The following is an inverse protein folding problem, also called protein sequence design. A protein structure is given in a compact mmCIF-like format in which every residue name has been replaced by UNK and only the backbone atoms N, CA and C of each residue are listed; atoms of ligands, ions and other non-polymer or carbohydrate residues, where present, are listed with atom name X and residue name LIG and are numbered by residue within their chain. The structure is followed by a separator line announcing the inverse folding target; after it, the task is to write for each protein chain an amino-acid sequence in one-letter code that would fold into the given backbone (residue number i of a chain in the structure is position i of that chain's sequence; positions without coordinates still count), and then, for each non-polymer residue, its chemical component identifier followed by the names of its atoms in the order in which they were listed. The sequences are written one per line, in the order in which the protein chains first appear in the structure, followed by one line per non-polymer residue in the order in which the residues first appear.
data_IF_103934810956
#
_entry.id   IF_103934810956
#
_cell.length_a   1.000
_cell.length_b   1.000
_cell.length_c   1.000
_cell.angle_alpha   90.00
_cell.angle_beta   90.00
_cell.angle_gamma   90.00
#
_symmetry.space_group_name_H-M   'P 1'
#
loop_
_entity.id
_entity.type
_entity.pdbx_description
1 polymer ?
#
# COMPACT_ATOMS: atom_id res chain seq x y z
N UNK A 1 -19.49 59.55 -34.25
CA UNK A 1 -17.95 59.24 -34.38
C UNK A 1 -17.67 57.57 -33.62
N UNK A 2 -17.97 56.38 -34.29
CA UNK A 2 -17.67 55.28 -33.53
C UNK A 2 -18.07 54.64 -32.42
N UNK A 3 -18.66 53.13 -32.54
CA UNK A 3 -19.03 52.27 -33.40
C UNK A 3 -19.07 50.98 -32.37
N UNK A 4 -20.29 50.17 -32.75
CA UNK A 4 -21.00 48.78 -32.31
C UNK A 4 -20.00 48.02 -31.79
N UNK A 5 -20.55 47.01 -30.79
CA UNK A 5 -20.47 45.57 -30.59
C UNK A 5 -18.87 44.62 -30.71
N UNK A 6 -18.48 44.29 -29.78
CA UNK A 6 -18.08 42.90 -29.95
C UNK A 6 -18.30 42.66 -28.68
N UNK A 7 -19.34 41.75 -28.30
CA UNK A 7 -19.08 40.68 -27.03
C UNK A 7 -18.47 39.61 -27.19
N UNK A 8 -17.31 39.26 -26.79
CA UNK A 8 -15.91 38.21 -26.57
C UNK A 8 -16.18 37.64 -24.97
N UNK A 9 -17.51 36.73 -25.03
CA UNK A 9 -17.70 36.18 -23.80
C UNK A 9 -16.49 35.40 -24.19
N UNK A 10 -15.50 34.90 -23.39
CA UNK A 10 -14.06 34.15 -23.38
C UNK A 10 -14.97 32.43 -22.88
N UNK A 11 -14.93 31.73 -23.65
CA UNK A 11 -15.26 30.16 -23.12
C UNK A 11 -13.96 29.94 -22.63
N UNK A 12 -14.52 28.53 -22.17
CA UNK A 12 -13.56 27.80 -21.70
C UNK A 12 -11.95 27.93 -21.06
N UNK A 13 -12.04 27.89 -19.89
CA UNK A 13 -11.05 26.78 -19.29
C UNK A 13 -11.44 26.32 -18.42
N UNK A 14 -12.61 25.14 -18.97
CA UNK A 14 -12.68 23.96 -17.87
C UNK A 14 -10.99 23.43 -17.15
N UNK A 15 -10.71 24.30 -16.53
CA UNK A 15 -9.89 23.51 -15.51
C UNK A 15 -10.67 22.46 -14.85
N UNK A 16 -11.51 21.39 -15.46
CA UNK A 16 -11.72 20.21 -14.57
C UNK A 16 -11.00 20.18 -13.64
N UNK A 17 -11.22 20.57 -12.27
CA UNK A 17 -10.13 20.10 -11.23
C UNK A 17 -10.02 18.88 -10.91
N UNK A 18 -9.46 18.16 -11.32
CA UNK A 18 -8.68 17.02 -11.16
C UNK A 18 -8.57 16.79 -9.38
N UNK A 19 -9.53 16.87 -8.87
CA UNK A 19 -9.49 16.70 -7.29
C UNK A 19 -8.71 15.81 -7.22
N UNK A 20 -7.94 15.24 -6.08
CA UNK A 20 -7.06 14.65 -5.97
C UNK A 20 -8.04 13.23 -5.69
N UNK A 21 -7.70 12.07 -6.57
CA UNK A 21 -8.95 10.77 -6.33
C UNK A 21 -8.38 10.66 -4.91
N UNK A 22 -9.51 10.60 -3.62
CA UNK A 22 -9.38 10.51 -2.47
C UNK A 22 -9.19 9.14 -2.86
N UNK A 23 -8.41 8.22 -1.62
CA UNK A 23 -8.51 6.94 -1.67
C UNK A 23 -9.60 6.38 -1.03
N UNK A 24 -10.34 5.03 -1.99
CA UNK A 24 -11.36 4.20 -1.49
C UNK A 24 -11.33 3.91 -0.42
N UNK A 25 -11.95 4.16 0.54
CA UNK A 25 -11.81 3.99 2.38
C UNK A 25 -12.55 2.66 2.48
N UNK A 26 -12.81 2.17 1.37
CA UNK A 26 -13.64 0.97 1.67
C UNK A 26 -13.07 -0.01 1.29
N UNK A 27 -11.61 -0.32 -0.07
CA UNK A 27 -11.28 -1.19 -0.19
C UNK A 27 -9.90 -0.77 0.23
N UNK A 28 -9.36 0.43 1.15
CA UNK A 28 -8.67 0.28 2.11
C UNK A 28 -8.73 -0.56 3.08
N UNK A 29 -9.95 -0.50 3.94
CA UNK A 29 -10.21 -1.08 4.82
C UNK A 29 -10.49 -2.97 4.80
N UNK A 30 -10.69 -2.92 3.77
CA UNK A 30 -10.71 -4.55 3.33
C UNK A 30 -9.62 -4.99 3.16
N UNK A 31 -8.44 -4.40 2.18
CA UNK A 31 -6.98 -4.64 2.48
C UNK A 31 -6.26 -4.79 3.50
N UNK A 32 -6.52 -4.23 5.09
CA UNK A 32 -6.57 -4.03 6.15
C UNK A 32 -6.57 -5.14 6.82
N UNK A 33 -8.05 -5.76 6.59
CA UNK A 33 -9.19 -6.64 6.93
C UNK A 33 -8.30 -8.10 6.61
N UNK A 34 -7.93 -8.23 5.01
CA UNK A 34 -6.90 -9.57 4.29
C UNK A 34 -5.45 -9.53 4.53
N UNK A 35 -4.81 -8.48 4.91
CA UNK A 35 -3.48 -8.20 6.00
C UNK A 35 -3.66 -8.73 7.41
N UNK A 36 -4.91 -8.08 8.31
CA UNK A 36 -4.82 -9.07 9.13
C UNK A 36 -5.28 -10.41 9.18
N UNK A 37 -5.91 -10.93 8.49
CA UNK A 37 -6.17 -12.43 8.95
C UNK A 37 -4.45 -13.12 8.13
N UNK A 38 -4.11 -12.49 7.19
CA UNK A 38 -2.80 -13.51 6.58
C UNK A 38 -1.79 -13.38 7.74
N UNK A 39 -1.79 -12.23 8.59
CA UNK A 39 -0.99 -12.04 9.94
C UNK A 39 -1.63 -13.41 10.81
N UNK A 40 -3.01 -13.20 10.96
CA UNK A 40 -3.29 -14.34 11.79
C UNK A 40 -2.98 -15.57 11.69
N UNK A 41 -3.10 -15.92 10.33
CA UNK A 41 -2.59 -17.32 9.54
C UNK A 41 -1.57 -17.27 9.80
N UNK A 42 -0.46 -16.74 9.31
CA UNK A 42 0.84 -17.00 9.94
C UNK A 42 1.53 -17.09 11.65
N UNK A 43 0.97 -16.61 11.58
CA UNK A 43 0.81 -16.13 14.13
C UNK A 43 0.36 -18.21 14.27
N UNK A 44 -0.33 -18.71 13.48
CA UNK A 44 -1.13 -19.88 13.44
C UNK A 44 0.36 -21.05 13.54
N UNK A 45 0.74 -20.95 12.51
CA UNK A 45 1.89 -21.88 12.48
C UNK A 45 3.48 -21.37 13.14
N UNK A 46 3.78 -22.43 13.91
CA UNK A 46 5.13 -21.95 14.58
C UNK A 46 6.17 -21.99 13.67
N UNK A 47 6.62 -22.33 12.73
CA UNK A 47 7.13 -22.26 11.67
C UNK A 47 7.68 -20.67 11.31
N UNK A 48 6.61 -20.06 11.53
CA UNK A 48 6.08 -18.61 11.12
C UNK A 48 5.57 -17.39 11.78
N UNK A 49 5.68 -17.84 13.15
CA UNK A 49 4.94 -17.45 14.32
C UNK A 49 5.99 -16.21 14.55
N UNK A 50 6.05 -14.60 14.91
CA UNK A 50 6.76 -13.93 15.77
C UNK A 50 5.71 -13.65 16.87
N UNK A 51 6.82 -13.43 18.20
CA UNK A 51 6.42 -12.83 19.47
C UNK A 51 5.85 -11.12 19.11
N UNK A 52 4.59 -11.07 19.12
CA UNK A 52 4.09 -9.78 19.29
C UNK A 52 4.49 -8.57 19.86
N UNK A 53 4.99 -8.60 20.85
CA UNK A 53 5.99 -7.49 21.43
C UNK A 53 7.09 -7.30 20.49
N UNK A 54 7.43 -8.13 20.20
CA UNK A 54 8.91 -7.81 19.24
C UNK A 54 8.76 -7.36 17.91
N UNK A 55 7.22 -7.44 17.15
CA UNK A 55 6.62 -6.93 15.86
C UNK A 55 6.34 -5.58 16.68
N UNK A 56 5.71 -5.57 17.63
CA UNK A 56 5.65 -3.78 17.98
C UNK A 56 6.99 -3.03 18.23
N UNK A 57 8.05 -3.47 18.83
CA UNK A 57 9.11 -3.03 19.28
C UNK A 57 9.97 -2.95 17.96
N UNK A 58 9.85 -3.84 16.86
CA UNK A 58 10.29 -3.55 15.17
C UNK A 58 9.65 -2.20 14.98
N UNK A 59 8.57 -2.12 14.84
CA UNK A 59 7.25 -1.11 14.00
C UNK A 59 8.10 0.48 14.83
N UNK A 60 8.70 0.63 16.33
CA UNK A 60 9.06 1.69 16.97
C UNK A 60 10.75 1.22 16.52
N UNK A 61 11.24 1.30 15.88
CA UNK A 61 12.85 1.04 15.46
C UNK A 61 13.37 -0.06 16.52
N UNK A 62 13.00 -1.18 16.79
CA UNK A 62 13.52 -2.13 17.56
C UNK A 62 14.27 -2.76 16.80
N UNK A 63 15.28 -4.36 16.99
CA UNK A 63 15.78 -4.95 16.22
C UNK A 63 14.27 -5.83 15.66
N UNK A 64 15.32 -6.42 14.20
CA UNK A 64 14.23 -7.63 13.48
C UNK A 64 14.31 -9.12 14.13
N UNK A 65 13.02 -9.05 14.52
CA UNK A 65 13.30 -10.58 14.90
C UNK A 65 13.70 -11.66 14.17
N UNK A 66 14.43 -12.73 14.76
CA UNK A 66 14.73 -13.76 13.67
C UNK A 66 14.29 -14.26 12.78
N UNK A 67 13.05 -14.23 12.81
CA UNK A 67 11.58 -15.07 12.31
C UNK A 67 11.02 -14.54 11.20
N UNK A 68 11.38 -13.12 11.22
CA UNK A 68 10.82 -11.63 10.60
C UNK A 68 10.66 -12.13 9.54
N UNK A 69 11.54 -12.48 8.66
CA UNK A 69 11.99 -12.98 7.09
C UNK A 69 10.64 -13.97 7.43
N UNK A 70 10.60 -14.79 7.66
CA UNK A 70 10.10 -15.78 6.80
C UNK A 70 8.41 -15.30 7.89
N UNK A 71 7.94 -14.86 8.33
CA UNK A 71 6.81 -14.03 8.85
C UNK A 71 5.98 -13.71 7.53
N UNK A 72 6.80 -12.12 7.28
CA UNK A 72 6.79 -11.62 6.32
C UNK A 72 6.72 -12.41 4.84
N UNK A 73 7.58 -13.25 4.80
CA UNK A 73 7.18 -14.26 3.59
C UNK A 73 5.68 -14.74 3.30
N UNK A 74 5.61 -15.47 4.91
CA UNK A 74 3.95 -16.07 4.63
C UNK A 74 3.18 -15.02 4.58
N UNK A 75 2.87 -13.71 5.01
CA UNK A 75 2.00 -12.93 5.10
C UNK A 75 2.20 -12.25 3.40
N UNK A 76 2.60 -12.17 2.82
CA UNK A 76 3.13 -11.49 1.51
C UNK A 76 2.68 -12.79 0.30
N UNK A 77 3.17 -14.01 1.05
CA UNK A 77 2.27 -15.64 -0.53
C UNK A 77 1.24 -15.18 0.01
N UNK A 78 0.36 -15.20 1.17
CA UNK A 78 -1.16 -15.30 1.55
C UNK A 78 -2.32 -14.47 1.35
N UNK A 79 -0.99 -13.36 0.92
CA UNK A 79 -2.43 -11.96 0.16
C UNK A 79 -1.96 -12.26 -1.21
N UNK A 80 -1.29 -13.26 -1.87
CA UNK A 80 -0.57 -13.32 -3.15
C UNK A 80 0.07 -11.92 -3.92
N UNK A 81 1.36 -11.32 -2.96
CA UNK A 81 1.82 -10.36 -3.60
C UNK A 81 3.42 -10.75 -4.14
N UNK A 82 3.88 -12.02 -3.65
CA UNK A 82 4.71 -12.79 -3.95
C UNK A 82 4.06 -13.91 -4.63
N UNK A 83 4.59 -14.77 -5.76
CA UNK A 83 4.44 -16.20 -6.25
C UNK A 83 5.14 -16.94 -5.53
N UNK A 84 5.27 -18.40 -5.88
CA UNK A 84 5.47 -19.40 -4.99
C UNK A 84 7.01 -19.23 -5.12
N UNK A 85 7.97 -19.18 -6.42
CA UNK A 85 9.09 -19.24 -6.45
C UNK A 85 9.53 -17.56 -5.41
N UNK A 86 8.98 -17.17 -4.89
CA UNK A 86 9.18 -15.94 -4.02
C UNK A 86 9.50 -14.41 -5.27
N UNK A 87 9.08 -14.54 -5.97
CA UNK A 87 9.54 -13.27 -7.26
C UNK A 87 8.05 -12.68 -6.72
N UNK A 88 8.03 -11.64 -6.77
CA UNK A 88 7.10 -10.12 -6.63
C UNK A 88 5.88 -10.82 -8.15
N UNK A 89 4.39 -10.70 -7.42
CA UNK A 89 3.69 -11.11 -8.35
C UNK A 89 3.09 -9.10 -8.26
N UNK A 90 3.42 -8.60 -9.23
CA UNK A 90 2.90 -7.61 -9.91
C UNK A 90 1.54 -6.55 -10.00
N UNK A 91 1.03 -7.98 -10.97
CA UNK A 91 -0.38 -7.88 -11.00
C UNK A 91 -1.37 -7.56 -10.40
N UNK A 92 -1.01 -8.70 -9.01
CA UNK A 92 -2.11 -8.85 -7.88
C UNK A 92 -2.08 -7.06 -7.29
N UNK A 93 -0.78 -7.13 -6.86
CA UNK A 93 0.24 -5.77 -5.98
C UNK A 93 -0.53 -4.57 -6.92
N UNK A 94 -1.03 -4.56 -8.20
CA UNK A 94 -1.37 -3.32 -9.14
C UNK A 94 -2.95 -3.18 -8.95
N UNK A 95 -3.58 -4.35 -9.11
CA UNK A 95 -4.99 -4.52 -8.69
C UNK A 95 -5.00 -4.07 -7.34
N UNK A 96 -4.29 -4.36 -6.20
CA UNK A 96 -4.59 -3.98 -5.32
C UNK A 96 -4.50 -2.41 -4.70
N UNK A 97 -3.40 -1.87 -5.97
CA UNK A 97 -2.78 0.00 -5.53
C UNK A 97 -4.25 0.80 -6.17
N UNK A 98 -4.84 -0.41 -7.36
CA UNK A 98 -5.78 0.48 -8.49
C UNK A 98 -6.97 0.38 -7.58
N UNK A 99 -7.54 -0.42 -6.79
CA UNK A 99 -8.74 -0.41 -6.17
C UNK A 99 -8.87 0.38 -4.72
N UNK A 100 -7.68 0.73 -4.65
CA UNK A 100 -7.48 1.49 -3.34
C UNK A 100 -7.28 3.30 -4.06
N UNK A 101 -6.62 3.05 -4.73
CA UNK A 101 -6.11 4.86 -5.43
C UNK A 101 -6.75 5.57 -6.57
N UNK A 102 -7.40 4.52 -7.44
CA UNK A 102 -7.58 4.98 -8.83
C UNK A 102 -6.39 4.62 -9.50
N UNK A 103 -6.31 4.89 -11.31
CA UNK A 103 -5.74 4.88 -11.98
C UNK A 103 -5.09 6.19 -12.15
N UNK A 104 -4.40 6.43 -10.71
CA UNK A 104 -3.71 8.00 -10.44
C UNK A 104 -2.17 7.81 -10.86
N UNK A 105 -1.66 9.14 -10.89
CA UNK A 105 -0.22 8.81 -10.07
C UNK A 105 0.22 8.45 -8.98
N UNK A 106 -0.45 8.44 -8.18
CA UNK A 106 -0.45 7.78 -6.33
C UNK A 106 -0.07 6.33 -6.97
N UNK A 107 -0.87 5.49 -7.85
CA UNK A 107 -0.67 4.34 -8.44
C UNK A 107 0.24 3.80 -8.93
N UNK A 108 1.00 4.95 -9.48
CA UNK A 108 2.00 4.70 -10.14
C UNK A 108 3.10 4.83 -9.23
N UNK A 109 3.02 5.88 -8.67
CA UNK A 109 4.31 5.77 -7.11
C UNK A 109 4.58 4.73 -6.48
N UNK A 110 3.29 4.20 -6.08
CA UNK A 110 3.28 3.08 -5.29
C UNK A 110 3.84 1.56 -5.64
N UNK A 111 3.44 1.58 -7.14
CA UNK A 111 4.26 0.33 -7.79
C UNK A 111 5.49 0.39 -7.86
N UNK A 112 5.88 1.66 -8.78
CA UNK A 112 7.43 1.93 -8.79
C UNK A 112 8.38 1.44 -7.74
N UNK A 113 7.90 2.21 -6.68
CA UNK A 113 8.47 2.17 -5.24
C UNK A 113 8.57 0.58 -4.82
N UNK A 114 7.55 0.22 -5.00
CA UNK A 114 6.96 -0.64 -3.71
C UNK A 114 7.44 -2.49 -4.31
N UNK A 115 6.65 -2.22 -5.52
CA UNK A 115 6.95 -3.89 -6.46
C UNK A 115 7.69 -4.20 -6.78
N UNK A 116 8.80 -3.98 -6.02
CA UNK A 116 10.59 -4.65 -6.82
C UNK A 116 11.08 -5.93 -5.77
N UNK A 117 11.54 -6.98 -6.76
CA UNK A 117 12.48 -8.09 -6.13
C UNK A 117 13.72 -7.60 -5.79
N UNK A 118 13.71 -8.28 -3.89
CA UNK A 118 14.76 -7.93 -3.61
C UNK A 118 16.17 -8.96 -3.77
N UNK A 119 16.91 -8.63 -2.63
CA UNK A 119 17.78 -10.05 -2.90
C UNK A 119 17.44 -11.67 -2.50
N UNK A 120 16.43 -11.84 -2.01
CA UNK A 120 15.77 -12.95 -1.65
C UNK A 120 14.53 -12.79 -1.59
N UNK A 121 13.68 -14.10 -1.10
CA UNK A 121 12.27 -14.11 -1.21
C UNK A 121 11.61 -13.50 0.09
N UNK A 122 12.69 -13.39 1.28
CA UNK A 122 11.98 -12.85 2.96
C UNK A 122 12.68 -11.21 2.42
N UNK A 123 13.52 -10.74 2.04
CA UNK A 123 13.78 -9.33 2.09
C UNK A 123 13.16 -9.20 1.04
N UNK A 124 12.54 -9.62 -0.19
CA UNK A 124 11.22 -9.06 -0.62
C UNK A 124 10.02 -8.68 0.12
N UNK A 125 9.37 -10.19 0.92
CA UNK A 125 8.59 -9.82 1.64
C UNK A 125 8.29 -8.50 2.27
N UNK A 126 9.72 -8.43 2.84
CA UNK A 126 10.26 -7.37 3.77
C UNK A 126 9.69 -5.74 3.61
N UNK A 127 10.50 -6.09 2.24
CA UNK A 127 10.35 -4.54 1.32
C UNK A 127 8.51 -4.81 1.21
N UNK A 128 7.82 -5.38 0.31
CA UNK A 128 6.96 -5.38 0.22
C UNK A 128 5.85 -4.61 1.21
N UNK A 129 6.02 -5.63 2.37
CA UNK A 129 5.23 -5.00 3.79
C UNK A 129 5.28 -3.68 4.33
N UNK A 130 6.41 -3.37 4.37
CA UNK A 130 7.17 -1.95 5.09
C UNK A 130 6.81 -0.84 4.05
N UNK A 131 7.05 -0.94 2.36
CA UNK A 131 6.99 -0.15 1.76
C UNK A 131 5.32 -0.15 1.71
N UNK A 132 4.62 -0.78 1.47
CA UNK A 132 3.09 -0.64 1.22
C UNK A 132 2.59 0.37 2.61
N UNK A 133 3.22 -0.23 3.52
CA UNK A 133 2.47 0.50 5.17
C UNK A 133 2.65 1.85 4.84
N UNK A 134 3.56 2.53 4.11
CA UNK A 134 4.08 4.11 4.05
C UNK A 134 2.44 4.76 3.40
N UNK A 135 2.04 4.04 2.57
CA UNK A 135 1.13 4.14 1.44
C UNK A 135 -0.17 4.02 2.21
N UNK A 136 -0.65 3.29 2.88
CA UNK A 136 -1.54 2.91 3.64
C UNK A 136 -2.40 3.85 3.85
N UNK A 137 -3.87 4.62 3.50
CA UNK A 137 -4.54 5.19 4.13
C UNK A 137 -4.94 5.48 5.17
N UNK A 138 -4.67 5.98 6.02
CA UNK A 138 -4.81 6.50 7.56
C UNK A 138 -6.85 6.69 7.60
N UNK A 139 -7.48 6.36 8.60
CA UNK A 139 -8.39 6.59 8.66
C UNK A 139 -8.66 8.36 9.53
N UNK A 140 -8.91 9.00 9.02
CA UNK A 140 -9.47 10.29 9.68
C UNK A 140 -8.89 10.54 11.00
N UNK A 141 -8.66 11.46 11.52
CA UNK A 141 -8.25 11.51 12.96
C UNK A 141 -7.03 10.94 13.44
N UNK A 142 -6.41 9.78 13.29
CA UNK A 142 -5.48 9.24 13.23
C UNK A 142 -3.77 9.73 13.54
N UNK A 143 -3.12 9.63 14.63
CA UNK A 143 -1.81 10.77 14.33
C UNK A 143 -0.76 9.91 13.75
N UNK A 144 -0.24 10.60 13.10
CA UNK A 144 0.62 10.23 12.46
C UNK A 144 1.94 9.71 13.53
N UNK A 145 2.74 8.10 13.18
CA UNK A 145 3.79 7.46 14.28
C UNK A 145 3.29 6.52 15.13
N UNK A 146 1.97 6.01 15.20
CA UNK A 146 1.78 5.49 15.59
C UNK A 146 1.53 3.87 15.08
N UNK A 147 2.03 2.46 15.68
CA UNK A 147 1.92 1.56 14.50
C UNK A 147 0.20 1.07 15.31
N UNK A 148 -0.16 0.33 14.45
CA UNK A 148 -1.50 -0.23 14.36
C UNK A 148 -0.94 -1.21 15.13
#
# INVERSE_FOLDING_TARGET
MNQLSVVVFFACVAALLASPLEPNAAAARESQEKLKQAHQKCQSDPATAVEEASLKGLARGGPKPANYGAHSLCISKALGWQNEDGSVNADTIRARAENIFGSSAKLDEVISECAQNQANAEETAIHLTRCYAKYAPRPKGHPPGHPH
#
